data_IF_465977513355
#
_entry.id   IF_465977513355
#
_cell.length_a   1.000
_cell.length_b   1.000
_cell.length_c   1.000
_cell.angle_alpha   90.00
_cell.angle_beta   90.00
_cell.angle_gamma   90.00
#
_symmetry.space_group_name_H-M   'P 1'
#
loop_
_entity.id
_entity.type
_entity.pdbx_description
1 polymer ?
#
# COMPACT_ATOMS: atom_id res chain seq x y z
N UNK A 1 12.78 -5.50 -0.57
CA UNK A 1 11.59 -5.54 -0.67
C UNK A 1 10.71 -4.06 0.21
N UNK A 2 11.12 -4.17 1.36
CA UNK A 2 10.66 -2.87 2.35
C UNK A 2 10.37 -1.88 1.48
N UNK A 3 11.76 -1.53 1.81
CA UNK A 3 12.61 -0.57 0.98
C UNK A 3 12.74 -0.04 -0.57
N UNK A 4 11.97 -1.16 -1.07
CA UNK A 4 11.96 -0.70 -2.44
C UNK A 4 10.32 0.11 -2.28
N UNK A 5 9.14 -0.38 -1.22
CA UNK A 5 7.97 0.53 -1.29
C UNK A 5 8.53 1.45 -0.91
N UNK A 6 9.07 2.30 0.22
CA UNK A 6 9.44 3.17 1.08
C UNK A 6 10.29 3.82 -0.73
N UNK A 7 10.73 3.72 -1.09
CA UNK A 7 11.50 4.43 -2.12
C UNK A 7 10.35 5.09 -3.16
N UNK A 8 9.43 4.13 -3.70
CA UNK A 8 8.46 4.53 -4.73
C UNK A 8 7.44 5.23 -3.85
N UNK A 9 7.03 5.00 -2.71
CA UNK A 9 6.22 5.73 -2.09
C UNK A 9 6.71 7.20 -1.66
N UNK A 10 7.51 7.50 -1.11
CA UNK A 10 8.45 8.85 -1.64
C UNK A 10 8.91 9.73 -2.57
N UNK A 11 8.83 9.20 -3.80
CA UNK A 11 8.13 9.68 -4.96
C UNK A 11 7.63 10.28 -5.64
N UNK A 12 6.21 10.05 -4.72
CA UNK A 12 4.94 10.82 -4.48
C UNK A 12 5.02 12.01 -3.99
N UNK A 13 4.05 13.46 -5.27
CA UNK A 13 4.15 14.31 -4.36
C UNK A 13 2.91 14.53 -3.60
N UNK A 14 3.32 14.68 -2.15
CA UNK A 14 2.22 15.18 -1.05
C UNK A 14 2.11 13.82 -0.40
N UNK A 15 2.97 13.23 -0.31
CA UNK A 15 3.05 12.12 0.61
C UNK A 15 3.16 12.52 2.05
N UNK A 16 2.90 12.13 2.99
CA UNK A 16 2.38 12.50 4.31
C UNK A 16 3.38 11.63 4.79
N UNK A 17 3.39 10.24 4.95
CA UNK A 17 3.52 9.06 6.08
C UNK A 17 3.49 7.99 5.30
N UNK A 18 4.22 7.36 5.76
CA UNK A 18 3.93 5.29 5.35
C UNK A 18 4.34 4.66 6.94
N UNK A 19 3.21 3.93 6.73
CA UNK A 19 1.93 2.93 7.74
C UNK A 19 2.79 1.75 6.97
N UNK A 20 3.63 1.49 7.31
CA UNK A 20 4.24 -0.34 7.47
C UNK A 20 3.22 -1.07 8.92
N UNK A 21 2.48 -2.17 8.04
CA UNK A 21 1.53 -2.90 9.21
C UNK A 21 1.60 -4.53 9.17
N UNK A 22 2.09 -4.82 10.02
CA UNK A 22 2.36 -6.03 10.34
C UNK A 22 1.97 -6.58 11.61
N UNK A 23 1.89 -7.97 12.20
CA UNK A 23 1.81 -8.47 13.30
C UNK A 23 3.19 -8.74 14.37
N UNK A 24 4.40 -8.67 13.55
CA UNK A 24 5.49 -9.41 14.44
C UNK A 24 6.00 -8.26 15.34
N UNK A 25 6.44 -8.47 16.38
CA UNK A 25 6.83 -7.62 17.50
C UNK A 25 8.36 -6.86 16.75
N UNK A 26 8.60 -5.52 16.82
CA UNK A 26 9.74 -5.28 16.32
C UNK A 26 10.67 -5.18 17.00
N UNK A 27 11.81 -5.38 16.15
CA UNK A 27 12.64 -6.34 16.72
C UNK A 27 14.13 -4.87 16.47
N UNK A 28 14.94 -4.24 17.24
CA UNK A 28 16.02 -4.02 16.58
C UNK A 28 16.20 -3.72 15.26
N UNK A 29 16.31 -4.55 14.27
CA UNK A 29 17.30 -4.31 13.18
C UNK A 29 15.85 -4.02 12.51
N UNK A 30 14.56 -3.57 12.53
CA UNK A 30 13.51 -3.22 11.68
C UNK A 30 12.92 -1.86 12.63
N UNK A 31 13.41 -1.37 13.53
CA UNK A 31 13.90 -0.45 14.12
C UNK A 31 14.31 0.50 13.90
N UNK A 32 15.95 -0.06 13.60
CA UNK A 32 16.83 1.12 13.09
C UNK A 32 16.86 1.50 11.71
N UNK A 33 16.01 -0.03 10.45
CA UNK A 33 16.20 0.28 9.11
C UNK A 33 14.44 1.22 8.79
N UNK A 34 13.65 1.45 10.36
CA UNK A 34 12.74 2.29 9.96
C UNK A 34 12.86 3.71 10.23
N UNK A 35 13.70 3.89 11.19
CA UNK A 35 14.99 5.12 11.45
C UNK A 35 15.69 5.46 10.12
N UNK A 36 16.23 4.81 10.01
CA UNK A 36 17.26 5.15 8.63
C UNK A 36 16.73 5.82 7.30
N UNK A 37 15.12 5.05 6.85
CA UNK A 37 14.46 5.14 5.67
C UNK A 37 13.49 6.45 6.09
N UNK A 38 13.03 7.16 7.69
CA UNK A 38 13.00 8.13 7.84
C UNK A 38 13.52 9.22 7.23
N UNK A 39 14.85 9.42 8.11
CA UNK A 39 16.09 10.08 7.54
C UNK A 39 16.82 10.19 6.22
N UNK A 40 16.58 9.07 5.71
CA UNK A 40 16.99 9.05 4.00
C UNK A 40 15.80 10.19 3.14
N UNK A 41 14.74 9.77 3.58
CA UNK A 41 13.45 10.35 2.62
C UNK A 41 12.53 11.62 3.16
N UNK A 42 13.30 11.58 4.61
CA UNK A 42 12.81 13.04 5.45
C UNK A 42 11.24 12.55 5.41
N UNK A 43 10.67 12.12 5.56
CA UNK A 43 9.15 11.43 5.31
C UNK A 43 9.06 10.66 7.07
N UNK A 44 7.80 10.47 7.19
CA UNK A 44 7.76 9.82 8.39
C UNK A 44 7.40 8.39 8.01
N UNK A 45 8.48 7.14 8.67
CA UNK A 45 7.89 6.08 8.76
C UNK A 45 7.60 5.25 9.57
N UNK A 46 6.27 4.77 10.34
CA UNK A 46 5.59 4.23 11.42
C UNK A 46 5.63 2.27 11.29
N UNK A 47 5.70 1.79 11.94
CA UNK A 47 5.28 0.33 12.57
C UNK A 47 3.88 0.38 13.09
N UNK A 48 2.86 0.14 12.63
CA UNK A 48 1.59 -1.02 13.20
C UNK A 48 1.56 -2.28 13.44
N UNK A 49 1.48 -2.71 14.74
CA UNK A 49 1.69 -3.87 15.01
C UNK A 49 0.37 -4.21 15.35
N UNK A 50 -0.20 -5.45 14.46
CA UNK A 50 -1.41 -6.02 14.74
C UNK A 50 -1.10 -6.96 15.87
N UNK A 51 -2.33 -6.61 16.99
CA UNK A 51 -2.05 -7.72 17.99
C UNK A 51 -2.10 -9.33 17.38
N UNK A 52 -2.90 -9.90 16.16
CA UNK A 52 -2.97 -11.19 15.71
C UNK A 52 -2.87 -10.99 14.31
N UNK A 53 -2.25 -11.56 13.51
CA UNK A 53 -2.60 -12.09 12.20
C UNK A 53 -4.28 -11.93 11.47
N UNK A 54 -4.17 -10.55 11.06
CA UNK A 54 -6.11 -10.11 11.16
C UNK A 54 -6.39 -10.41 9.38
N UNK A 55 -5.55 -10.44 9.12
CA UNK A 55 -5.86 -11.15 7.43
C UNK A 55 -5.56 -9.71 6.70
N UNK A 56 -5.67 -9.42 4.92
CA UNK A 56 -5.75 -8.61 4.50
C UNK A 56 -6.40 -7.46 4.78
N UNK A 57 -7.65 -7.64 5.39
CA UNK A 57 -8.61 -6.14 5.32
C UNK A 57 -8.59 -5.94 7.10
N UNK A 58 -8.14 -6.89 7.79
CA UNK A 58 -8.03 -6.92 9.14
C UNK A 58 -7.27 -5.58 9.74
N UNK A 59 -5.78 -5.34 9.19
CA UNK A 59 -5.17 -4.93 9.83
C UNK A 59 -5.60 -3.37 9.43
N UNK A 60 -6.04 -3.23 8.24
CA UNK A 60 -6.72 -1.93 7.44
C UNK A 60 -7.82 -1.52 8.56
N UNK A 61 -8.59 -1.93 8.70
CA UNK A 61 -10.00 -1.91 9.68
C UNK A 61 -9.58 -1.55 10.63
N UNK A 62 -8.80 -2.25 11.44
CA UNK A 62 -8.21 -1.93 12.81
C UNK A 62 -7.46 -0.98 13.11
N UNK A 63 -6.67 -0.51 11.93
CA UNK A 63 -5.88 1.32 12.20
C UNK A 63 -7.07 2.19 11.61
N UNK A 64 -7.81 1.92 11.25
CA UNK A 64 -8.39 3.06 9.92
C UNK A 64 -8.54 4.61 10.40
N UNK A 65 -8.34 4.80 12.02
CA UNK A 65 -8.81 6.30 12.87
C UNK A 65 -7.11 6.54 12.62
N UNK A 66 -6.07 6.23 12.28
CA UNK A 66 -5.00 6.30 12.34
C UNK A 66 -4.74 6.46 10.71
N UNK A 67 -4.66 5.60 9.65
CA UNK A 67 -4.71 5.80 8.23
C UNK A 67 -5.60 7.23 7.89
N UNK A 68 -6.78 7.72 8.72
CA UNK A 68 -7.44 8.65 8.23
C UNK A 68 -6.93 10.16 8.50
N UNK A 69 -5.95 9.58 9.55
CA UNK A 69 -5.54 10.85 10.87
C UNK A 69 -4.94 12.56 10.01
N UNK A 70 -5.05 12.95 10.32
CA UNK A 70 -4.67 14.23 9.21
C UNK A 70 -5.40 14.61 7.86
N UNK A 71 -6.42 13.60 7.62
CA UNK A 71 -7.29 13.80 6.61
C UNK A 71 -6.72 13.72 5.27
N UNK A 72 -6.62 12.56 4.85
CA UNK A 72 -5.55 12.74 3.66
C UNK A 72 -6.65 12.30 2.26
N UNK A 73 -5.98 12.90 0.95
CA UNK A 73 -7.06 12.79 -0.21
C UNK A 73 -6.90 11.71 -0.47
N UNK A 74 -5.79 10.94 -0.18
CA UNK A 74 -5.98 9.37 -0.72
C UNK A 74 -5.07 8.67 -0.11
N UNK A 75 -4.98 7.69 0.21
CA UNK A 75 -4.17 6.70 0.50
C UNK A 75 -3.72 5.54 -0.48
N UNK A 76 -2.59 4.78 -0.59
CA UNK A 76 -2.37 3.82 -1.43
C UNK A 76 -2.22 2.10 0.10
N UNK A 77 -2.69 1.18 -1.03
CA UNK A 77 -2.33 0.00 -0.09
C UNK A 77 -1.61 -1.17 -0.85
N UNK A 78 -0.52 -1.14 -0.69
CA UNK A 78 0.52 -2.16 -1.62
C UNK A 78 0.89 -3.32 0.02
N UNK A 79 0.93 -4.34 -1.07
CA UNK A 79 1.48 -5.70 0.20
C UNK A 79 3.03 -5.93 -0.26
N UNK A 80 3.28 -5.74 1.02
CA UNK A 80 5.29 -5.90 1.09
C UNK A 80 6.12 -6.54 0.29
N UNK A 81 5.24 -7.90 0.18
CA UNK A 81 5.72 -8.94 -0.44
C UNK A 81 5.86 -8.84 -1.73
N UNK A 82 4.99 -8.09 -2.76
CA UNK A 82 4.98 -7.43 -3.52
C UNK A 82 6.30 -6.62 -4.66
N UNK A 83 7.27 -7.24 -5.42
CA UNK A 83 7.98 -6.80 -5.81
C UNK A 83 7.70 -5.94 -7.51
N UNK A 84 7.53 -4.43 -7.68
CA UNK A 84 6.73 -3.91 -8.94
C UNK A 84 7.29 -2.87 -8.96
N UNK A 85 7.29 -2.17 -9.98
CA UNK A 85 7.70 -0.72 -10.69
C UNK A 85 6.58 0.00 -10.48
N UNK A 86 6.09 0.23 -9.47
CA UNK A 86 4.48 0.74 -8.96
C UNK A 86 4.41 2.30 -9.41
N UNK A 87 3.44 2.49 -10.64
CA UNK A 87 3.47 3.37 -11.19
C UNK A 87 2.55 4.55 -10.58
N UNK A 88 2.97 4.51 -9.04
CA UNK A 88 2.13 5.44 -7.83
C UNK A 88 1.18 7.00 -8.73
N UNK A 89 2.72 7.47 -8.75
CA UNK A 89 2.21 9.13 -9.12
C UNK A 89 0.99 9.24 -10.00
N UNK A 90 1.21 8.24 -11.19
CA UNK A 90 -0.16 7.85 -12.63
C UNK A 90 -0.85 7.21 -12.05
N UNK A 91 -0.82 6.49 -10.77
CA UNK A 91 -2.27 5.75 -10.00
C UNK A 91 -2.99 7.01 -9.62
N UNK A 92 -2.51 7.99 -8.59
CA UNK A 92 -3.05 9.01 -7.86
C UNK A 92 -4.14 10.07 -8.84
N UNK A 93 -2.49 10.45 -9.98
CA UNK A 93 -3.54 11.42 -10.71
C UNK A 93 -4.94 10.95 -11.72
N UNK A 94 -4.95 9.52 -12.29
CA UNK A 94 -5.70 8.61 -12.39
C UNK A 94 -6.84 8.41 -11.67
N UNK A 95 -6.64 8.30 -10.29
CA UNK A 95 -7.48 8.25 -9.21
C UNK A 95 -7.85 9.93 -9.10
N UNK A 96 -7.91 11.09 -8.86
CA UNK A 96 -8.24 12.24 -9.29
C UNK A 96 -9.16 12.32 -9.97
N UNK A 97 -9.08 12.48 -11.36
CA UNK A 97 -9.88 12.18 -12.46
C UNK A 97 -11.19 11.15 -12.62
N UNK A 98 -11.08 10.04 -12.03
CA UNK A 98 -12.12 9.33 -12.04
C UNK A 98 -13.33 9.67 -10.50
N UNK A 99 -14.58 9.14 -10.89
CA UNK A 99 -15.41 8.92 -9.94
C UNK A 99 -15.46 8.47 -9.23
N UNK A 100 -14.62 7.06 -9.30
CA UNK A 100 -15.23 5.84 -8.37
C UNK A 100 -13.66 6.13 -7.17
N UNK A 101 -14.36 5.28 -6.03
CA UNK A 101 -14.04 5.94 -4.70
C UNK A 101 -12.54 4.62 -4.49
N UNK A 102 -12.30 4.15 -5.65
CA UNK A 102 -10.73 3.39 -5.45
C UNK A 102 -10.44 3.08 -6.68
N UNK A 103 -9.05 2.71 -7.32
CA UNK A 103 -8.67 2.57 -8.14
C UNK A 103 -7.31 1.63 -8.08
N UNK A 104 -7.35 -0.23 -8.38
CA UNK A 104 -7.15 -0.96 -8.40
C UNK A 104 -5.53 -1.25 -9.64
N UNK A 105 -4.67 -1.74 -8.64
CA UNK A 105 -3.70 -1.84 -10.44
C UNK A 105 -3.17 -3.34 -10.36
N UNK A 106 -4.38 -3.91 -11.91
CA UNK A 106 -4.16 -5.05 -12.18
C UNK A 106 -3.22 -5.64 -13.44
N UNK A 107 -2.52 -6.63 -13.07
CA UNK A 107 -1.62 -7.43 -14.59
C UNK A 107 -1.96 -8.32 -15.23
N UNK A 108 -2.39 -8.75 -16.37
CA UNK A 108 -2.55 -10.06 -16.94
C UNK A 108 -1.76 -11.38 -17.00
N UNK A 109 -2.65 -12.28 -16.26
CA UNK A 109 -1.72 -13.79 -15.96
C UNK A 109 -2.21 -14.32 -16.67
N UNK A 110 -1.95 -15.65 -17.09
CA UNK A 110 -1.73 -17.17 -17.59
C UNK A 110 -2.35 -17.72 -17.10
N UNK A 111 -3.29 -19.01 -17.52
CA UNK A 111 -4.39 -19.60 -17.14
C UNK A 111 -3.50 -20.37 -15.47
N UNK A 112 -2.57 -20.46 -15.40
CA UNK A 112 -1.61 -21.05 -14.30
C UNK A 112 -1.61 -20.43 -13.31
N UNK A 113 -0.70 -19.37 -13.78
CA UNK A 113 -1.00 -18.12 -12.83
C UNK A 113 -1.81 -17.40 -12.14
N UNK A 114 -3.29 -17.32 -12.83
CA UNK A 114 -4.56 -16.81 -12.27
C UNK A 114 -4.93 -17.45 -11.01
N UNK A 115 -4.62 -18.59 -10.72
CA UNK A 115 -4.97 -19.85 -10.15
C UNK A 115 -4.53 -19.26 -8.72
N UNK A 116 -3.48 -18.43 -8.60
CA UNK A 116 -2.70 -18.12 -7.82
C UNK A 116 -3.22 -16.67 -6.90
N UNK A 117 -3.93 -16.13 -7.64
CA UNK A 117 -4.26 -14.33 -7.23
C UNK A 117 -5.85 -14.34 -7.59
N UNK A 118 -6.52 -13.28 -6.62
CA UNK A 118 -7.95 -12.80 -6.77
C UNK A 118 -7.85 -12.71 -8.68
N UNK A 119 -9.00 -13.01 -9.22
CA UNK A 119 -9.01 -12.18 -10.58
C UNK A 119 -10.07 -10.89 -10.58
N UNK A 120 -9.80 -10.12 -11.43
CA UNK A 120 -10.43 -9.27 -11.70
C UNK A 120 -11.71 -9.37 -12.51
N UNK A 121 -12.76 -9.74 -12.40
CA UNK A 121 -14.25 -9.94 -13.39
C UNK A 121 -14.76 -8.92 -13.44
N UNK A 122 -15.09 -8.79 -14.82
CA UNK A 122 -15.44 -7.25 -15.71
C UNK A 122 -16.76 -7.87 -16.28
N UNK A 123 -18.03 -7.05 -15.81
CA UNK A 123 -19.45 -7.31 -16.64
C UNK A 123 -19.09 -6.79 -18.17
N UNK A 124 -19.48 -8.02 -19.38
CA UNK A 124 -19.38 -8.10 -20.59
C UNK A 124 -20.02 -6.44 -20.84
N UNK A 125 -21.62 -6.36 -20.08
CA UNK A 125 -22.14 -5.48 -20.59
C UNK A 125 -22.03 -3.80 -20.78
N UNK A 126 -21.61 -3.54 -19.53
CA UNK A 126 -21.34 -2.69 -18.62
C UNK A 126 -19.88 -2.06 -18.36
N UNK A 127 -18.93 -2.86 -18.61
CA UNK A 127 -17.41 -2.67 -18.29
C UNK A 127 -17.03 -2.45 -16.81
N UNK A 128 -18.15 -2.86 -16.53
CA UNK A 128 -17.43 -2.14 -14.48
C UNK A 128 -17.32 -3.72 -14.26
#
# INVERSE_FOLDING_TARGET
MIQHHIEACAQVPGMQEILLIGFYQPDEPLTQFLEAAQQEFNLPVRYLQEFAPLGTGGGLYHFRDQILAGSPEAFFVLNADVCSDFPLSAMLEAHRRQRHPFLLLGTTANRTQSLNYGCIVENPQTHE
#
